data_IF_522601234519
#
_entry.id   IF_522601234519
#
_cell.length_a   1.000
_cell.length_b   1.000
_cell.length_c   1.000
_cell.angle_alpha   90.00
_cell.angle_beta   90.00
_cell.angle_gamma   90.00
#
_symmetry.space_group_name_H-M   'P 1'
#
loop_
_entity.id
_entity.type
_entity.pdbx_description
1 polymer ?
#
# COMPACT_ATOMS: atom_id res chain seq x y z
N UNK A 1 -17.80 -1.89 -7.82
CA UNK A 1 -16.42 -1.70 -7.91
C UNK A 1 -15.48 -0.95 -7.38
N UNK A 2 -14.60 -0.70 -6.60
CA UNK A 2 -13.65 0.14 -6.09
C UNK A 2 -12.44 0.69 -7.23
N UNK A 3 -12.79 1.61 -7.67
CA UNK A 3 -11.68 2.20 -8.89
C UNK A 3 -10.20 3.11 -8.38
N UNK A 4 -9.32 2.55 -8.64
CA UNK A 4 -7.98 2.89 -8.43
C UNK A 4 -7.09 3.60 -9.47
N UNK A 5 -6.65 4.68 -9.13
CA UNK A 5 -5.27 5.60 -9.96
C UNK A 5 -4.09 4.85 -9.08
N UNK A 6 -3.17 4.43 -10.78
CA UNK A 6 -1.71 4.12 -9.64
C UNK A 6 -0.71 4.42 -10.66
N UNK A 7 0.70 4.99 -10.06
CA UNK A 7 1.59 5.13 -11.21
C UNK A 7 3.16 5.05 -10.51
N UNK A 8 3.80 4.71 -11.15
CA UNK A 8 5.22 4.47 -10.82
C UNK A 8 6.10 5.86 -10.97
N UNK A 9 6.38 6.75 -9.80
CA UNK A 9 7.36 7.81 -9.66
C UNK A 9 8.63 7.10 -10.07
N UNK A 10 9.52 7.63 -10.81
CA UNK A 10 11.21 7.21 -11.25
C UNK A 10 11.51 7.85 -10.26
N UNK A 11 11.57 9.03 -9.81
CA UNK A 11 12.50 9.64 -8.95
C UNK A 11 12.61 9.93 -7.80
N UNK A 12 11.40 8.70 -7.09
CA UNK A 12 11.58 8.63 -5.85
C UNK A 12 11.49 7.06 -5.86
N UNK A 13 11.36 6.06 -7.25
CA UNK A 13 11.39 5.10 -7.08
C UNK A 13 10.39 3.74 -6.40
N UNK A 14 9.01 4.60 -6.03
CA UNK A 14 8.05 3.88 -5.62
C UNK A 14 6.91 4.05 -6.80
N UNK A 15 6.06 3.01 -6.17
CA UNK A 15 4.85 2.82 -6.87
C UNK A 15 3.20 3.24 -5.95
N UNK A 16 2.72 3.94 -6.12
CA UNK A 16 1.85 4.86 -5.78
C UNK A 16 0.51 4.30 -6.41
N UNK A 17 -0.59 3.87 -5.35
CA UNK A 17 -2.11 3.74 -6.01
C UNK A 17 -2.67 4.26 -4.98
N UNK A 18 -3.92 4.55 -5.55
CA UNK A 18 -4.51 5.92 -4.62
C UNK A 18 -6.29 5.12 -5.25
N UNK A 19 -7.16 5.03 -3.93
CA UNK A 19 -8.29 4.75 -4.57
C UNK A 19 -9.55 6.27 -4.36
N UNK A 20 -10.05 5.84 -5.49
CA UNK A 20 -11.00 6.86 -6.17
C UNK A 20 -12.02 7.13 -4.96
N UNK A 21 -12.57 6.02 -4.54
CA UNK A 21 -13.71 5.80 -3.65
C UNK A 21 -13.46 6.59 -2.51
N UNK A 22 -12.34 6.17 -1.39
CA UNK A 22 -12.12 6.61 -0.57
C UNK A 22 -10.97 7.30 -0.15
N UNK A 23 -10.63 8.03 -1.27
CA UNK A 23 -9.45 8.80 -0.99
C UNK A 23 -8.19 7.82 -0.78
N UNK A 24 -8.15 6.90 -0.50
CA UNK A 24 -7.38 6.50 0.30
C UNK A 24 -5.64 6.52 -0.45
N UNK A 25 -4.60 6.21 -0.09
CA UNK A 25 -3.34 6.02 -0.91
C UNK A 25 -2.15 5.17 -0.40
N UNK A 26 -1.85 4.15 -0.77
CA UNK A 26 -0.99 3.36 -0.65
C UNK A 26 0.18 3.08 -1.38
N UNK A 27 1.47 3.19 -0.97
CA UNK A 27 2.73 3.23 -1.52
C UNK A 27 3.62 2.42 -1.56
N UNK A 28 3.90 1.39 -2.71
CA UNK A 28 5.12 0.45 -2.51
C UNK A 28 6.11 0.93 -2.71
N UNK A 29 7.00 0.90 -1.69
CA UNK A 29 8.64 1.06 -1.81
C UNK A 29 9.77 -0.43 -2.05
N UNK A 30 8.51 -1.49 -2.11
CA UNK A 30 9.77 -2.55 -2.10
C UNK A 30 9.47 -2.53 -3.65
N UNK A 31 10.77 -2.70 -4.74
CA UNK A 31 10.99 -3.27 -5.60
C UNK A 31 9.99 -4.73 -5.68
N UNK A 32 10.23 -5.39 -5.30
CA UNK A 32 9.85 -6.96 -4.87
C UNK A 32 8.47 -6.85 -5.35
N UNK A 33 7.51 -5.96 -4.53
CA UNK A 33 6.21 -5.60 -4.22
C UNK A 33 5.69 -4.85 -5.66
N UNK A 34 6.71 -4.09 -6.23
CA UNK A 34 6.01 -3.36 -7.71
C UNK A 34 5.98 -4.06 -8.28
N UNK A 35 7.27 -5.48 -8.49
CA UNK A 35 6.89 -6.14 -9.52
C UNK A 35 5.75 -6.77 -9.27
N UNK A 36 5.51 -7.40 -8.16
CA UNK A 36 4.55 -8.12 -8.36
C UNK A 36 2.66 -7.67 -8.29
N UNK A 37 3.00 -6.44 -8.10
CA UNK A 37 1.47 -5.21 -8.18
C UNK A 37 1.62 -5.68 -9.75
N UNK A 38 2.81 -5.06 -10.34
CA UNK A 38 2.82 -5.16 -12.52
C UNK A 38 2.35 -6.48 -12.73
N UNK A 39 2.87 -7.49 -12.15
CA UNK A 39 2.92 -8.55 -12.53
C UNK A 39 0.81 -8.80 -12.49
N UNK A 40 0.52 -8.33 -11.65
CA UNK A 40 -1.01 -8.35 -11.40
C UNK A 40 -1.81 -7.53 -12.33
N UNK A 41 -1.39 -5.93 -12.85
CA UNK A 41 -2.19 -5.87 -14.11
C UNK A 41 -1.54 -6.12 -15.33
N UNK A 42 -0.33 -7.00 -15.71
CA UNK A 42 0.04 -7.44 -16.60
C UNK A 42 0.97 -6.45 -17.26
N UNK A 43 1.91 -5.20 -16.39
CA UNK A 43 2.15 -3.98 -16.70
C UNK A 43 4.12 -4.25 -16.87
N UNK A 44 4.58 -4.09 -17.69
CA UNK A 44 6.12 -3.49 -17.43
C UNK A 44 6.26 -1.79 -16.63
N UNK A 45 7.59 -2.09 -15.74
CA UNK A 45 7.62 -0.88 -15.11
C UNK A 45 8.04 0.44 -15.64
N UNK A 46 9.24 0.10 -17.02
CA UNK A 46 8.98 1.43 -17.99
C UNK A 46 7.74 1.94 -18.49
N UNK A 47 6.69 1.24 -18.57
CA UNK A 47 4.82 1.99 -19.03
C UNK A 47 4.46 2.28 -18.04
N UNK A 48 4.80 1.77 -16.84
CA UNK A 48 4.11 2.48 -15.76
C UNK A 48 4.72 4.15 -15.21
N UNK A 49 5.03 4.89 -15.91
CA UNK A 49 5.60 5.95 -16.03
C UNK A 49 4.10 6.78 -15.80
N UNK A 50 3.22 6.70 -16.58
CA UNK A 50 1.99 6.89 -16.71
C UNK A 50 0.63 6.89 -15.51
N UNK A 51 -0.15 7.85 -15.65
CA UNK A 51 -1.35 7.84 -14.40
C UNK A 51 -1.97 6.48 -14.95
N UNK A 52 -2.20 5.24 -14.52
CA UNK A 52 -3.27 4.75 -14.70
C UNK A 52 -4.78 4.51 -13.96
N UNK A 53 -5.47 4.13 -14.44
CA UNK A 53 -6.96 4.18 -13.83
C UNK A 53 -7.67 2.32 -14.36
N UNK A 54 -7.73 1.42 -13.34
CA UNK A 54 -8.57 0.21 -13.36
C UNK A 54 -9.20 0.26 -11.90
N UNK A 55 -9.89 -1.48 -11.70
CA UNK A 55 -10.47 -1.91 -10.61
C UNK A 55 -9.33 -2.26 -9.88
N UNK A 56 -10.06 -2.50 -8.48
CA UNK A 56 -8.47 -3.13 -7.79
C UNK A 56 -8.59 -4.40 -7.94
N UNK A 57 -8.00 -5.05 -8.98
CA UNK A 57 -7.58 -6.35 -8.84
C UNK A 57 -6.24 -7.05 -8.19
N UNK A 58 -5.51 -6.03 -7.94
CA UNK A 58 -4.42 -6.50 -6.42
C UNK A 58 -5.27 -6.62 -5.16
N UNK A 59 -6.65 -6.66 -5.07
CA UNK A 59 -7.26 -6.88 -3.52
C UNK A 59 -6.21 -5.40 -2.72
N UNK A 60 -5.77 -4.60 -3.14
CA UNK A 60 -5.10 -3.61 -2.45
C UNK A 60 -5.72 -2.95 -1.15
N UNK A 61 -7.06 -2.76 -1.62
CA UNK A 61 -8.21 -2.18 -0.35
C UNK A 61 -9.21 -2.55 -0.30
N UNK A 62 -9.18 -3.57 -0.42
CA UNK A 62 -10.31 -4.68 0.08
C UNK A 62 -10.15 -5.17 1.50
N UNK A 63 -11.71 -4.57 2.24
CA UNK A 63 -11.71 -5.21 3.37
C UNK A 63 -11.96 -6.73 3.64
N UNK A 64 -11.27 -6.96 4.43
CA UNK A 64 -10.89 -8.10 4.91
C UNK A 64 -9.64 -9.20 5.31
N UNK A 65 -8.50 -8.87 4.40
CA UNK A 65 -7.28 -9.57 4.93
C UNK A 65 -6.24 -8.16 4.11
N UNK A 66 -5.24 -8.23 5.19
CA UNK A 66 -4.16 -6.99 5.11
C UNK A 66 -4.27 -5.92 5.12
N UNK A 67 -4.73 -5.36 5.89
CA UNK A 67 -3.93 -3.72 6.64
C UNK A 67 -2.51 -3.90 6.39
N UNK A 68 -2.51 -3.19 5.06
CA UNK A 68 -0.76 -3.28 4.98
C UNK A 68 -0.32 -2.01 5.26
N UNK A 69 -0.70 -1.73 7.18
CA UNK A 69 0.67 -0.69 7.96
C UNK A 69 1.67 -0.40 7.19
N UNK A 70 2.29 0.41 6.79
CA UNK A 70 3.44 0.88 6.17
C UNK A 70 4.00 1.94 7.63
N UNK A 71 3.38 1.49 8.77
CA UNK A 71 3.95 1.61 10.18
C UNK A 71 3.71 0.46 10.95
N UNK A 72 4.14 -0.43 11.05
CA UNK A 72 4.55 -1.24 12.20
C UNK A 72 6.25 -1.07 12.17
N UNK A 73 6.75 -0.06 13.15
CA UNK A 73 8.14 -0.05 13.72
C UNK A 73 7.80 1.20 14.24
N UNK A 74 8.33 1.67 15.52
CA UNK A 74 8.12 2.60 16.37
C UNK A 74 6.56 2.23 17.11
N UNK A 75 6.44 2.13 18.77
CA UNK A 75 7.72 1.84 19.75
C UNK A 75 7.76 0.66 20.45
N UNK A 76 8.97 0.05 21.23
CA UNK A 76 9.16 -0.51 22.25
C UNK A 76 9.12 0.37 23.44
N UNK A 77 8.36 -0.24 24.24
CA UNK A 77 8.79 -0.17 25.60
C UNK A 77 8.17 1.35 26.50
N UNK A 78 7.69 1.41 27.34
CA UNK A 78 8.27 0.85 28.97
C UNK A 78 6.56 0.86 29.46
N UNK A 79 7.39 -0.13 30.41
CA UNK A 79 6.38 -0.85 31.95
C UNK A 79 5.51 0.20 33.03
N UNK A 80 4.62 -0.08 33.35
CA UNK A 80 4.75 0.54 34.77
C UNK A 80 2.89 0.22 35.12
N UNK A 81 2.79 -1.11 35.96
CA UNK A 81 2.77 -1.64 36.83
C UNK A 81 1.46 -2.02 37.28
N UNK A 82 0.67 -2.63 37.50
CA UNK A 82 -0.49 -2.96 38.31
C UNK A 82 0.18 -3.13 39.57
N UNK A 83 -0.57 -2.06 40.55
CA UNK A 83 -0.03 -2.24 41.89
C UNK A 83 -1.84 -2.66 42.53
N UNK A 84 -2.31 -3.99 43.24
CA UNK A 84 -3.05 -4.39 43.16
C UNK A 84 -3.51 -4.33 44.60
N UNK A 85 -4.58 -4.15 45.35
CA UNK A 85 -4.95 -4.19 46.91
C UNK A 85 -4.71 -3.06 47.56
N UNK A 86 -5.41 -2.27 48.23
CA UNK A 86 -6.46 -3.21 49.37
C UNK A 86 -7.80 -2.25 49.13
#
# INVERSE_FOLDING_TARGET
>A
MSEIKFWYDESIERLIVLNLDNQKRVVYRSKKRIEKFLSTYDLALSSCKGVFLDVDRAGVFKAGEREFTPFKWFRRKENTCSESVE
#
